data_IF_524755397750
#
_entry.id   IF_524755397750
#
_cell.length_a   1.000
_cell.length_b   1.000
_cell.length_c   1.000
_cell.angle_alpha   90.00
_cell.angle_beta   90.00
_cell.angle_gamma   90.00
#
_symmetry.space_group_name_H-M   'P 1'
#
loop_
_entity.id
_entity.type
_entity.pdbx_description
1 polymer ?
#
# COMPACT_ATOMS: atom_id res chain seq x y z
N UNK A 1 3.69 -19.92 -39.01
CA UNK A 1 3.65 -19.49 -37.22
C UNK A 1 2.26 -19.95 -36.86
N UNK A 2 2.93 -20.58 -35.44
CA UNK A 2 1.57 -21.49 -34.82
C UNK A 2 0.20 -20.26 -34.20
N UNK A 3 -1.25 -20.61 -34.69
CA UNK A 3 -1.84 -19.84 -34.31
C UNK A 3 -2.16 -20.38 -32.66
N UNK A 4 -1.50 -20.90 -32.24
CA UNK A 4 -1.88 -21.08 -30.55
C UNK A 4 -0.91 -20.22 -29.84
N UNK A 5 -0.18 -20.13 -30.30
CA UNK A 5 1.15 -18.94 -29.81
C UNK A 5 0.26 -17.74 -30.06
N UNK A 6 -0.47 -16.69 -30.29
CA UNK A 6 -0.75 -16.14 -30.68
C UNK A 6 -2.37 -15.28 -29.75
N UNK A 7 -2.75 -17.40 -29.51
CA UNK A 7 -3.68 -17.24 -28.45
C UNK A 7 -3.49 -17.00 -26.96
N UNK A 8 -2.06 -17.49 -26.72
CA UNK A 8 -1.67 -17.36 -25.07
C UNK A 8 -1.25 -16.04 -24.90
N UNK A 9 -0.40 -15.43 -26.03
CA UNK A 9 0.12 -14.51 -25.76
C UNK A 9 -0.64 -13.15 -25.30
N UNK A 10 -1.91 -12.94 -25.66
CA UNK A 10 -3.26 -11.97 -26.00
C UNK A 10 -3.62 -13.07 -24.36
N UNK A 11 -3.88 -13.71 -23.93
CA UNK A 11 -3.89 -14.22 -22.83
C UNK A 11 -3.67 -13.02 -21.60
N UNK A 12 -1.85 -13.63 -21.74
CA UNK A 12 -1.03 -12.91 -21.24
C UNK A 12 -0.76 -11.63 -21.10
N UNK A 13 -1.36 -10.76 -21.80
CA UNK A 13 -0.98 -9.12 -22.39
C UNK A 13 -2.72 -8.89 -21.87
N UNK A 14 -4.09 -9.68 -21.57
CA UNK A 14 -4.83 -9.29 -20.86
C UNK A 14 -4.59 -9.41 -19.45
N UNK A 15 -4.23 -10.44 -18.74
CA UNK A 15 -4.27 -10.60 -17.46
C UNK A 15 -3.03 -9.34 -16.80
N UNK A 16 -2.37 -9.29 -17.63
CA UNK A 16 -1.13 -7.88 -16.92
C UNK A 16 -1.79 -6.78 -17.45
N UNK A 17 -2.55 -6.44 -17.71
CA UNK A 17 -3.93 -5.36 -18.25
C UNK A 17 -4.35 -5.48 -17.00
N UNK A 18 -5.49 -6.43 -16.64
CA UNK A 18 -6.11 -6.51 -15.61
C UNK A 18 -5.39 -6.45 -13.95
N UNK A 19 -4.50 -7.08 -14.00
CA UNK A 19 -3.16 -6.82 -12.51
C UNK A 19 -3.39 -5.52 -12.73
N UNK A 20 -2.62 -4.73 -13.82
CA UNK A 20 -2.53 -3.10 -13.86
C UNK A 20 -3.78 -2.48 -13.31
N UNK A 21 -5.07 -2.61 -13.83
CA UNK A 21 -6.08 -1.77 -13.48
C UNK A 21 -6.40 -1.85 -12.02
N UNK A 22 -6.43 -2.82 -11.33
CA UNK A 22 -6.62 -3.69 -10.40
C UNK A 22 -5.64 -2.93 -9.42
N UNK A 23 -4.25 -2.85 -9.71
CA UNK A 23 -3.59 -2.02 -9.41
C UNK A 23 -3.62 -0.41 -8.86
N UNK A 24 -3.78 0.02 -9.79
CA UNK A 24 -4.07 1.62 -10.07
C UNK A 24 -5.31 1.90 -9.25
N UNK A 25 -6.70 0.84 -9.29
CA UNK A 25 -8.06 1.44 -8.39
C UNK A 25 -7.60 1.23 -7.22
N UNK A 26 -7.07 0.36 -6.58
CA UNK A 26 -6.13 0.28 -5.39
C UNK A 26 -5.44 1.65 -4.97
N UNK A 27 -4.65 2.11 -5.42
CA UNK A 27 -3.80 3.23 -5.01
C UNK A 27 -4.52 4.38 -5.06
N UNK A 28 -5.53 4.76 -5.71
CA UNK A 28 -6.47 5.39 -5.76
C UNK A 28 -7.33 6.07 -4.69
N UNK A 29 -7.38 4.74 -3.95
CA UNK A 29 -8.43 4.80 -2.78
C UNK A 29 -7.36 5.22 -1.61
N UNK A 30 -5.97 5.44 -1.49
CA UNK A 30 -5.02 5.62 -0.28
C UNK A 30 -4.46 6.82 -0.63
N UNK A 31 -4.79 8.08 -1.65
CA UNK A 31 -5.20 9.30 -1.49
C UNK A 31 -5.21 10.13 -0.22
N UNK A 32 -5.11 9.45 1.22
CA UNK A 32 -5.39 10.20 2.86
C UNK A 32 -4.05 11.13 2.74
N UNK A 33 -4.32 12.19 3.30
CA UNK A 33 -2.83 13.29 3.00
C UNK A 33 -2.38 12.49 4.67
N UNK A 34 -0.67 11.59 4.52
CA UNK A 34 -0.35 10.91 5.37
C UNK A 34 0.73 12.00 6.10
N UNK A 35 0.00 11.97 7.61
CA UNK A 35 1.05 13.05 8.08
C UNK A 35 1.56 12.26 9.49
N UNK A 36 2.75 12.96 9.80
CA UNK A 36 3.74 12.18 11.08
C UNK A 36 2.40 12.12 12.17
N UNK A 37 3.18 11.03 12.93
CA UNK A 37 2.10 10.76 14.32
C UNK A 37 2.08 11.74 15.29
N UNK A 38 3.17 12.80 15.20
CA UNK A 38 3.80 13.95 16.10
C UNK A 38 2.59 14.75 16.24
N UNK A 39 2.29 15.46 14.45
CA UNK A 39 1.14 16.42 14.08
C UNK A 39 -0.06 15.80 14.38
N UNK A 40 -0.67 14.45 14.38
CA UNK A 40 -1.79 14.49 14.58
C UNK A 40 -2.04 14.37 16.50
N UNK A 41 -0.86 14.20 16.81
CA UNK A 41 -0.99 14.69 18.76
C UNK A 41 -0.95 15.98 19.02
N UNK A 42 -0.45 16.64 18.08
CA UNK A 42 -0.70 18.18 17.44
C UNK A 42 -2.23 18.77 17.61
N UNK A 43 -2.64 18.12 16.63
CA UNK A 43 -4.01 18.53 16.06
C UNK A 43 -4.84 18.04 17.14
N UNK A 44 -4.55 17.37 17.98
CA UNK A 44 -5.57 16.30 18.95
C UNK A 44 -5.70 17.32 20.11
N UNK A 45 -4.27 17.93 20.69
CA UNK A 45 -4.54 18.89 21.29
C UNK A 45 -4.90 19.85 21.01
N UNK A 46 -4.83 20.45 19.68
CA UNK A 46 -5.70 22.03 19.66
C UNK A 46 -6.94 21.48 19.55
N UNK A 47 -7.56 20.41 19.55
CA UNK A 47 -8.91 20.10 19.44
C UNK A 47 -9.39 20.11 17.82
N UNK A 48 -8.87 20.04 16.90
CA UNK A 48 -9.55 20.23 15.40
C UNK A 48 -9.21 19.14 14.82
N UNK A 49 -9.89 17.86 15.74
CA UNK A 49 -10.02 16.41 14.63
C UNK A 49 -11.53 16.65 15.15
N UNK A 50 -12.54 16.29 14.26
CA UNK A 50 -13.86 15.63 14.30
C UNK A 50 -14.17 14.21 14.58
N UNK A 51 -12.92 13.30 14.22
CA UNK A 51 -13.69 11.88 13.92
C UNK A 51 -12.19 11.28 14.00
N UNK A 52 -11.93 10.07 14.86
CA UNK A 52 -10.31 9.15 14.33
C UNK A 52 -10.96 7.70 14.41
N UNK A 53 -10.33 7.39 13.11
CA UNK A 53 -11.11 5.81 13.30
C UNK A 53 -9.20 5.01 13.02
N UNK A 54 -9.49 4.02 14.31
CA UNK A 54 -8.03 3.06 14.45
C UNK A 54 -8.29 2.18 14.10
N UNK A 55 -7.58 1.90 13.18
CA UNK A 55 -6.79 0.39 12.21
C UNK A 55 -5.75 -0.15 12.86
N UNK A 56 -5.28 -1.40 12.93
CA UNK A 56 -4.66 -2.14 12.86
C UNK A 56 -2.88 -1.70 13.46
N UNK A 57 -2.81 -1.01 11.76
CA UNK A 57 -1.52 -0.47 11.39
C UNK A 57 -1.65 1.34 11.31
N UNK A 58 -2.73 2.01 11.11
CA UNK A 58 -3.06 3.10 11.17
C UNK A 58 -4.18 4.01 11.48
N UNK A 59 -3.95 5.63 11.74
CA UNK A 59 -4.87 6.24 12.13
C UNK A 59 -5.63 6.74 11.31
N UNK A 60 -6.40 7.14 10.90
CA UNK A 60 -7.07 7.94 9.98
C UNK A 60 -8.27 9.08 10.61
N UNK A 61 -8.00 10.38 10.06
CA UNK A 61 -8.73 11.56 11.31
C UNK A 61 -9.74 12.56 9.99
N UNK A 62 -10.07 12.69 10.35
CA UNK A 62 -11.09 13.89 9.98
C UNK A 62 -10.89 15.41 10.58
N UNK A 63 -10.80 15.85 10.11
CA UNK A 63 -10.59 17.32 10.43
C UNK A 63 -11.64 18.53 10.51
N UNK A 64 -12.03 19.31 11.57
CA UNK A 64 -13.27 19.75 11.97
C UNK A 64 -13.68 20.79 11.16
N UNK A 65 -12.68 21.61 10.75
CA UNK A 65 -12.37 23.07 10.03
C UNK A 65 -11.37 22.59 8.89
N UNK A 66 -11.63 21.57 7.25
CA UNK A 66 -10.70 21.68 6.70
C UNK A 66 -10.22 23.20 6.51
N UNK A 67 -9.21 23.42 5.94
CA UNK A 67 -8.81 25.00 4.82
C UNK A 67 -8.98 24.96 3.72
N UNK A 68 -9.26 25.77 2.90
CA UNK A 68 -9.67 25.58 1.44
C UNK A 68 -9.01 24.67 0.55
N UNK A 69 -7.70 24.26 1.37
CA UNK A 69 -6.81 23.91 -0.22
C UNK A 69 -6.30 22.18 0.94
N UNK A 70 -7.05 21.99 2.15
CA UNK A 70 -6.57 21.02 2.63
C UNK A 70 -7.32 19.51 2.80
N UNK A 71 -6.89 18.29 2.30
CA UNK A 71 -7.81 17.24 2.49
C UNK A 71 -8.47 17.13 4.04
N UNK A 72 -9.96 16.71 3.95
CA UNK A 72 -10.59 17.06 4.80
C UNK A 72 -10.24 15.51 5.60
N UNK A 73 -9.44 14.80 5.19
CA UNK A 73 -9.51 13.59 5.63
C UNK A 73 -7.39 13.51 5.74
N UNK A 74 -6.91 12.85 6.85
CA UNK A 74 -5.15 12.29 7.12
C UNK A 74 -5.25 11.06 7.70
N UNK A 75 -4.11 10.35 7.22
CA UNK A 75 -4.02 9.53 7.77
C UNK A 75 -2.32 9.79 8.47
N UNK A 76 -2.31 8.96 9.79
CA UNK A 76 -1.05 8.43 10.00
C UNK A 76 -0.91 7.12 10.55
N UNK A 77 0.52 6.77 10.78
CA UNK A 77 1.05 5.38 11.24
C UNK A 77 1.13 5.15 12.17
N UNK A 78 0.03 3.89 13.17
CA UNK A 78 0.14 4.06 14.71
C UNK A 78 1.68 3.81 14.90
N UNK A 79 1.58 4.28 16.16
CA UNK A 79 3.06 4.37 16.87
C UNK A 79 2.88 3.77 18.04
N UNK A 80 3.68 3.26 18.89
CA UNK A 80 3.39 2.50 20.51
C UNK A 80 3.40 3.35 21.63
N UNK A 81 2.75 3.47 22.70
CA UNK A 81 2.12 4.84 23.47
C UNK A 81 3.94 5.07 24.05
N UNK A 82 4.31 4.43 24.39
CA UNK A 82 6.00 4.49 25.14
C UNK A 82 6.36 5.37 24.17
N UNK A 83 7.12 4.66 23.08
CA UNK A 83 7.64 5.89 22.31
C UNK A 83 7.86 6.56 22.33
N UNK A 84 6.12 6.98 22.10
CA UNK A 84 5.25 8.38 21.47
C UNK A 84 5.86 9.24 22.29
N UNK A 85 5.21 8.89 23.72
CA UNK A 85 5.43 9.39 24.82
C UNK A 85 7.11 10.13 25.31
N UNK A 86 7.90 9.40 24.92
CA UNK A 86 9.75 9.68 24.86
C UNK A 86 9.52 10.73 23.86
N UNK A 87 9.07 10.24 22.61
CA UNK A 87 10.03 11.16 21.73
C UNK A 87 9.03 12.73 21.79
N UNK A 88 7.90 12.91 21.75
CA UNK A 88 6.96 13.88 22.47
C UNK A 88 7.94 15.06 23.32
N UNK A 89 7.91 13.87 24.21
CA UNK A 89 8.78 14.98 25.69
C UNK A 89 10.02 15.42 24.87
N UNK A 90 11.16 15.10 23.71
CA UNK A 90 12.26 15.65 23.28
C UNK A 90 11.55 16.75 22.13
N UNK A 91 9.77 16.82 21.68
CA UNK A 91 9.68 18.01 21.25
C UNK A 91 9.82 17.61 19.76
N UNK A 92 10.87 16.09 18.98
CA UNK A 92 10.93 16.02 17.99
C UNK A 92 10.06 15.58 17.10
N UNK A 93 9.73 15.31 15.61
CA UNK A 93 8.86 15.03 14.68
C UNK A 93 9.41 13.26 14.60
N UNK A 94 8.20 12.92 14.74
CA UNK A 94 8.43 11.13 14.29
C UNK A 94 6.88 10.60 13.67
N UNK A 95 6.92 9.21 13.49
CA UNK A 95 6.18 8.66 12.17
C UNK A 95 6.81 7.37 12.43
N UNK A 96 5.77 5.98 12.19
CA UNK A 96 5.95 4.74 12.00
C UNK A 96 6.03 4.50 10.23
N UNK A 97 7.33 3.95 9.89
CA UNK A 97 7.69 3.38 8.47
C UNK A 97 7.50 1.90 8.99
N UNK A 98 5.81 2.29 7.90
CA UNK A 98 5.78 0.36 7.78
C UNK A 98 6.71 0.13 6.85
N UNK A 99 7.16 -0.87 6.82
CA UNK A 99 8.11 -2.14 5.93
C UNK A 99 6.86 -2.55 4.95
N UNK A 100 6.80 -2.01 3.35
CA UNK A 100 5.73 -2.67 2.11
C UNK A 100 6.90 -3.74 1.98
N UNK A 101 6.16 -4.59 2.45
CA UNK A 101 6.40 -6.29 2.23
C UNK A 101 5.65 -6.28 1.03
N UNK A 102 5.01 -5.63 0.71
CA UNK A 102 4.14 -6.22 -0.77
C UNK A 102 5.11 -6.78 -1.95
N UNK A 103 5.64 -6.30 -2.06
CA UNK A 103 6.69 -6.28 -3.62
C UNK A 103 7.41 -7.43 -3.36
N UNK A 104 7.94 -8.17 -1.83
CA UNK A 104 8.83 -9.07 -1.77
C UNK A 104 7.36 -10.12 -1.59
N UNK A 105 6.45 -10.12 -0.29
CA UNK A 105 5.39 -10.98 -0.75
C UNK A 105 4.80 -11.05 -2.25
N UNK A 106 4.43 -10.37 -3.14
CA UNK A 106 4.44 -10.27 -4.88
C UNK A 106 5.85 -11.49 -5.43
N UNK A 107 6.84 -11.04 -5.35
CA UNK A 107 8.07 -11.72 -5.56
C UNK A 107 8.55 -13.48 -5.24
N UNK A 108 7.77 -13.24 -3.76
CA UNK A 108 8.26 -14.53 -3.69
C UNK A 108 7.00 -15.96 -4.13
N UNK A 109 5.84 -15.33 -4.40
CA UNK A 109 5.07 -16.50 -4.78
C UNK A 109 4.99 -16.31 -6.19
N UNK A 110 5.38 -15.26 -7.16
CA UNK A 110 5.66 -14.64 -8.58
C UNK A 110 6.78 -15.84 -9.20
N UNK A 111 8.02 -15.96 -8.59
CA UNK A 111 9.11 -16.93 -8.81
C UNK A 111 9.01 -18.63 -8.82
N UNK A 112 7.91 -18.91 -7.91
CA UNK A 112 7.94 -19.94 -8.05
C UNK A 112 7.21 -20.50 -9.28
N UNK A 113 5.72 -19.45 -9.51
CA UNK A 113 4.90 -19.89 -10.41
C UNK A 113 6.02 -19.72 -12.07
N UNK A 114 6.68 -18.90 -12.23
CA UNK A 114 7.79 -18.89 -12.93
C UNK A 114 8.79 -20.55 -13.42
N UNK A 115 9.32 -20.53 -12.25
CA UNK A 115 10.08 -21.64 -12.24
C UNK A 115 9.27 -22.86 -12.62
N UNK A 116 8.23 -23.37 -12.22
CA UNK A 116 7.16 -24.52 -12.69
C UNK A 116 6.90 -24.12 -14.33
N UNK A 117 6.62 -22.68 -14.70
CA UNK A 117 6.13 -22.66 -15.91
C UNK A 117 7.61 -22.69 -16.86
N UNK A 118 8.89 -22.25 -16.24
CA UNK A 118 9.77 -22.67 -17.41
C UNK A 118 10.51 -24.22 -17.43
N UNK A 119 10.12 -25.27 -16.10
CA UNK A 119 10.48 -26.54 -16.42
C UNK A 119 8.81 -27.31 -17.01
N UNK A 120 7.84 -26.73 -17.16
CA UNK A 120 6.93 -27.18 -18.00
C UNK A 120 7.02 -26.59 -19.93
N UNK A 121 7.61 -25.67 -20.18
CA UNK A 121 8.28 -25.71 -21.33
C UNK A 121 9.05 -26.71 -21.97
N UNK A 122 10.26 -26.55 -20.76
CA UNK A 122 11.23 -27.47 -21.29
C UNK A 122 10.87 -29.14 -21.85
N UNK A 123 9.63 -29.17 -20.30
CA UNK A 123 8.82 -30.47 -20.90
C UNK A 123 9.08 -30.75 -22.03
N UNK A 124 7.59 -29.42 -22.64
CA UNK A 124 6.99 -29.55 -23.71
C UNK A 124 7.87 -29.83 -24.88
N UNK A 125 8.95 -28.77 -24.47
CA UNK A 125 9.93 -29.07 -26.09
C UNK A 125 10.32 -30.06 -26.04
N UNK A 126 10.64 -31.27 -25.64
CA UNK A 126 11.42 -32.94 -25.70
C UNK A 126 10.34 -33.62 -25.84
N UNK A 127 8.85 -33.21 -25.66
CA UNK A 127 7.46 -34.07 -26.09
C UNK A 127 7.24 -33.68 -27.58
N UNK A 128 7.39 -32.39 -28.55
CA UNK A 128 7.70 -32.47 -29.73
C UNK A 128 8.53 -32.31 -30.61
#
# INVERSE_FOLDING_TARGET
MNPKARFNAAYLIFAFFLVLLFHEGWVQYTQVAHIPYSDFQKLLNENKIAEVIINDHQIVGTLKEPEANQKKQFATNRVEQDIALLLDSHGVKYSRVLENNLVKEVLSWVLPVFVFFGLWLLLAKRMG
#
